data_IF_012064853315
#
_entry.id   IF_012064853315
#
_cell.length_a   1.000
_cell.length_b   1.000
_cell.length_c   1.000
_cell.angle_alpha   90.00
_cell.angle_beta   90.00
_cell.angle_gamma   90.00
#
_symmetry.space_group_name_H-M   'P 1'
#
loop_
_entity.id
_entity.type
_entity.pdbx_description
1 polymer ?
#
# COMPACT_ATOMS: atom_id res chain seq x y z
N UNK A 1 34.60 28.58 43.56
CA UNK A 1 35.87 27.69 43.78
C UNK A 1 34.98 27.00 42.31
N UNK A 2 35.56 26.48 41.60
CA UNK A 2 35.68 25.88 39.34
C UNK A 2 35.57 24.46 39.99
N UNK A 3 34.87 23.79 39.34
CA UNK A 3 34.43 22.32 39.68
C UNK A 3 35.19 21.97 38.35
N UNK A 4 35.94 20.82 38.13
CA UNK A 4 37.05 20.67 36.86
C UNK A 4 36.26 19.29 36.49
N UNK A 5 35.63 19.24 36.03
CA UNK A 5 34.66 18.15 34.87
C UNK A 5 35.38 17.30 34.11
N UNK A 6 35.49 16.19 34.38
CA UNK A 6 37.08 15.51 33.58
C UNK A 6 36.60 14.79 32.17
N UNK A 7 36.84 15.38 31.34
CA UNK A 7 35.84 14.52 29.59
C UNK A 7 36.99 13.29 29.53
N UNK A 8 36.46 12.52 29.85
CA UNK A 8 36.87 11.20 29.25
C UNK A 8 37.09 10.72 27.95
N UNK A 9 38.23 11.23 27.11
CA UNK A 9 38.61 10.91 25.64
C UNK A 9 38.58 8.91 25.53
N UNK A 10 37.33 8.58 24.79
CA UNK A 10 37.20 7.49 24.30
C UNK A 10 38.38 7.66 23.03
N UNK A 11 39.67 6.72 23.58
CA UNK A 11 40.76 6.51 22.54
C UNK A 11 40.47 5.21 21.74
N UNK A 12 40.25 5.57 20.22
CA UNK A 12 39.95 4.47 19.41
C UNK A 12 41.20 3.81 18.66
N UNK A 13 41.79 3.13 19.44
CA UNK A 13 42.66 1.80 18.71
C UNK A 13 42.26 1.43 17.63
N UNK A 14 42.74 1.90 16.61
CA UNK A 14 42.95 0.54 15.19
C UNK A 14 43.89 0.20 15.44
N UNK A 15 43.48 -0.92 15.48
CA UNK A 15 44.26 -2.15 15.63
C UNK A 15 44.29 -2.61 14.25
N UNK A 16 44.65 -2.89 13.19
CA UNK A 16 45.28 -3.20 12.37
C UNK A 16 44.93 -4.29 11.52
N UNK A 17 43.93 -4.94 11.36
CA UNK A 17 43.97 -6.50 10.99
C UNK A 17 43.41 -6.44 9.69
N UNK A 18 44.62 -6.10 8.80
CA UNK A 18 44.76 -6.71 7.46
C UNK A 18 44.72 -8.41 7.78
N UNK A 19 43.53 -9.02 7.28
CA UNK A 19 43.74 -10.78 6.71
C UNK A 19 42.50 -11.19 7.33
N UNK A 20 41.52 -10.45 8.14
CA UNK A 20 40.06 -11.39 8.22
C UNK A 20 39.17 -11.03 7.23
N UNK A 21 39.17 -11.65 5.97
CA UNK A 21 37.78 -11.47 5.25
C UNK A 21 36.87 -11.47 6.44
N UNK A 22 36.27 -10.57 6.48
CA UNK A 22 34.71 -11.20 7.07
C UNK A 22 34.12 -11.09 6.14
N UNK A 23 33.77 -12.87 5.65
CA UNK A 23 32.80 -13.02 5.08
C UNK A 23 31.70 -12.72 6.06
N UNK A 24 30.76 -11.87 5.23
CA UNK A 24 29.42 -11.13 5.99
C UNK A 24 28.77 -12.31 6.14
N UNK A 25 28.24 -12.64 7.55
CA UNK A 25 27.09 -14.20 7.48
C UNK A 25 26.14 -13.89 6.35
N UNK A 26 26.06 -15.09 5.92
CA UNK A 26 25.67 -15.31 4.51
C UNK A 26 23.88 -15.35 5.52
N UNK A 27 23.31 -14.63 5.21
CA UNK A 27 21.74 -14.55 6.18
C UNK A 27 21.21 -15.87 5.39
N UNK A 28 20.58 -16.41 5.84
CA UNK A 28 19.42 -17.41 5.61
C UNK A 28 18.29 -16.50 4.57
N UNK A 29 18.03 -17.74 3.43
CA UNK A 29 17.11 -17.09 2.71
C UNK A 29 15.92 -16.95 2.91
N UNK A 30 15.06 -15.92 3.08
CA UNK A 30 13.44 -15.84 3.76
C UNK A 30 13.23 -16.81 3.61
N UNK A 31 12.31 -17.41 4.65
CA UNK A 31 11.55 -18.79 4.36
C UNK A 31 10.15 -17.96 4.35
N UNK A 32 9.65 -17.63 3.05
CA UNK A 32 8.31 -16.73 2.93
C UNK A 32 7.15 -18.12 2.50
N UNK A 33 7.80 -19.28 1.80
CA UNK A 33 6.98 -20.23 1.09
C UNK A 33 6.48 -20.93 2.15
N UNK A 34 5.43 -21.39 2.25
CA UNK A 34 3.71 -21.74 2.98
C UNK A 34 3.69 -21.49 4.07
N UNK A 35 4.12 -20.28 4.64
CA UNK A 35 3.51 -19.50 5.20
C UNK A 35 2.22 -18.19 5.38
N UNK A 36 1.35 -18.49 6.23
CA UNK A 36 0.35 -17.45 6.58
C UNK A 36 0.62 -16.27 7.45
N UNK A 37 -0.45 -15.36 6.63
CA UNK A 37 -0.05 -13.97 7.36
C UNK A 37 -1.41 -12.97 7.18
N UNK A 38 -1.81 -12.55 8.30
CA UNK A 38 -3.09 -11.28 8.58
C UNK A 38 -2.47 -10.05 7.63
N UNK A 39 -2.67 -9.75 6.52
CA UNK A 39 -2.72 -8.43 6.23
C UNK A 39 -3.81 -7.62 6.35
N UNK A 40 -3.39 -6.31 7.05
CA UNK A 40 -4.05 -5.08 7.06
C UNK A 40 -4.32 -3.96 6.76
N UNK A 41 -4.89 -3.74 5.84
CA UNK A 41 -4.51 -2.19 4.96
C UNK A 41 -5.87 -1.29 5.75
N UNK A 42 -4.81 0.04 6.07
CA UNK A 42 -5.40 0.58 6.19
C UNK A 42 -5.35 2.14 5.48
N UNK A 43 -6.79 2.57 4.62
CA UNK A 43 -7.18 3.26 3.54
C UNK A 43 -7.49 4.71 4.36
N UNK A 44 -7.24 5.84 4.29
CA UNK A 44 -7.52 6.61 4.95
C UNK A 44 -6.65 8.24 4.33
N UNK A 45 -7.12 9.23 4.91
CA UNK A 45 -6.26 10.33 4.67
C UNK A 45 -5.30 10.32 5.31
N UNK A 46 -3.64 10.49 4.28
CA UNK A 46 -2.34 10.35 5.61
C UNK A 46 -2.14 11.76 4.69
N UNK A 47 -1.12 12.43 5.61
CA UNK A 47 -0.67 13.58 5.29
C UNK A 47 0.60 13.36 4.40
N UNK A 48 0.70 13.97 3.72
CA UNK A 48 1.13 13.75 2.14
C UNK A 48 1.39 12.60 1.23
N UNK A 49 0.75 12.48 1.24
CA UNK A 49 -0.01 11.60 -0.34
C UNK A 49 -1.04 12.12 -1.20
N UNK A 50 -1.45 12.06 -2.26
CA UNK A 50 -1.91 12.34 -3.46
C UNK A 50 -3.14 11.60 -3.19
N UNK A 51 -4.67 11.80 -3.07
CA UNK A 51 -5.14 11.67 -3.16
C UNK A 51 -6.71 12.09 -3.79
N UNK A 52 -7.47 11.91 -4.66
CA UNK A 52 -8.30 12.14 -5.05
C UNK A 52 -9.59 13.21 -3.75
N UNK A 53 -9.95 14.25 -4.77
CA UNK A 53 -11.01 15.37 -4.30
C UNK A 53 -12.21 14.64 -3.12
N UNK A 54 -12.59 14.74 -2.32
CA UNK A 54 -13.49 14.52 -1.37
C UNK A 54 -13.27 12.99 -0.79
N UNK A 55 -11.96 12.57 -1.04
CA UNK A 55 -11.66 11.15 -0.51
C UNK A 55 -11.09 11.24 1.13
N UNK A 56 -11.60 10.65 2.19
CA UNK A 56 -11.69 10.52 3.37
C UNK A 56 -12.19 11.95 4.00
N UNK A 57 -12.89 12.70 3.45
CA UNK A 57 -12.96 14.22 3.95
C UNK A 57 -14.05 14.05 5.12
N UNK A 58 -14.84 13.13 5.17
CA UNK A 58 -15.69 12.82 6.45
C UNK A 58 -14.95 12.07 7.72
N UNK A 59 -13.48 12.02 7.57
CA UNK A 59 -13.20 11.46 8.57
C UNK A 59 -12.90 9.92 8.13
N UNK A 60 -13.73 9.22 7.61
CA UNK A 60 -13.88 7.88 7.45
C UNK A 60 -12.78 6.82 7.24
N UNK A 61 -12.08 5.81 7.38
CA UNK A 61 -11.11 5.10 7.07
C UNK A 61 -11.87 3.80 6.84
N UNK A 62 -11.03 2.86 5.60
CA UNK A 62 -11.66 1.51 5.49
C UNK A 62 -10.31 0.92 5.59
N UNK A 63 -10.52 0.08 6.85
CA UNK A 63 -9.31 -1.40 7.16
C UNK A 63 -10.39 -2.68 6.55
N UNK A 64 -9.26 -3.09 5.71
CA UNK A 64 -9.44 -4.54 4.81
C UNK A 64 -8.33 -5.09 5.56
N UNK A 65 -8.86 -6.14 6.70
CA UNK A 65 -8.23 -7.31 7.22
C UNK A 65 -7.95 -8.46 6.23
N UNK A 66 -7.46 -9.07 5.60
CA UNK A 66 -7.15 -10.41 4.50
C UNK A 66 -6.34 -11.04 5.27
N UNK A 67 -6.34 -12.64 5.08
CA UNK A 67 -5.70 -13.49 5.52
C UNK A 67 -5.29 -14.13 3.90
N UNK A 68 -3.61 -13.85 4.03
CA UNK A 68 -2.38 -14.62 2.66
C UNK A 68 -2.12 -15.35 3.32
N UNK A 69 -1.55 -16.52 2.35
CA UNK A 69 -0.42 -17.14 2.12
C UNK A 69 0.13 -17.41 0.82
N UNK A 70 1.41 -17.26 1.40
CA UNK A 70 3.01 -17.07 0.07
C UNK A 70 3.03 -18.47 -0.08
N UNK A 71 2.77 -18.75 -1.38
CA UNK A 71 2.67 -20.07 -2.03
C UNK A 71 4.24 -20.28 -2.78
N UNK A 72 4.91 -21.47 -2.68
CA UNK A 72 5.45 -21.96 -3.93
C UNK A 72 5.75 -21.70 -5.09
N UNK A 73 6.66 -20.91 -5.57
CA UNK A 73 6.50 -20.29 -7.25
C UNK A 73 5.92 -19.27 -7.24
N UNK A 74 6.22 -18.50 -6.60
CA UNK A 74 5.49 -16.94 -6.64
C UNK A 74 4.04 -16.70 -6.32
N UNK A 75 3.22 -17.55 -5.48
CA UNK A 75 1.75 -17.30 -6.21
C UNK A 75 0.97 -16.95 -4.62
N UNK A 76 0.81 -16.11 -4.72
CA UNK A 76 -0.11 -15.57 -3.33
C UNK A 76 -1.68 -15.85 -3.75
N UNK A 77 -1.99 -16.56 -2.30
CA UNK A 77 -3.47 -17.26 -2.64
C UNK A 77 -4.14 -16.38 -1.41
N UNK A 78 -4.93 -15.93 -1.21
CA UNK A 78 -5.73 -14.87 -0.56
C UNK A 78 -6.87 -16.33 0.33
N UNK A 79 -7.23 -16.15 1.61
CA UNK A 79 -8.25 -17.42 2.09
C UNK A 79 -9.19 -16.39 2.55
N UNK A 80 -8.89 -15.60 3.45
CA UNK A 80 -10.01 -15.25 3.98
C UNK A 80 -10.14 -13.49 4.01
N UNK A 81 -10.80 -13.10 3.55
CA UNK A 81 -11.29 -11.52 4.00
C UNK A 81 -11.88 -11.36 4.75
N UNK A 82 -11.56 -10.49 5.66
CA UNK A 82 -12.28 -10.78 6.84
C UNK A 82 -13.75 -9.93 6.88
N UNK A 83 -14.42 -9.97 7.81
CA UNK A 83 -15.50 -9.05 7.95
C UNK A 83 -15.19 -7.62 7.74
N UNK A 84 -16.03 -6.81 7.01
CA UNK A 84 -15.23 -5.40 6.75
C UNK A 84 -16.48 -4.64 7.55
N UNK A 85 -15.60 -4.04 8.76
CA UNK A 85 -16.11 -3.45 9.78
C UNK A 85 -16.94 -2.24 9.06
N UNK A 86 -18.16 -2.36 9.09
CA UNK A 86 -18.95 -0.75 8.35
C UNK A 86 -20.54 -1.35 7.84
N UNK A 87 -21.30 -0.91 7.22
CA UNK A 87 -21.77 -1.03 6.48
C UNK A 87 -21.43 -0.96 5.29
N UNK A 88 -21.84 -1.57 4.23
CA UNK A 88 -21.60 -1.31 2.67
C UNK A 88 -22.58 -0.36 2.18
N UNK A 89 -22.56 1.03 2.08
CA UNK A 89 -23.09 1.61 0.94
C UNK A 89 -23.04 0.66 -0.26
N UNK A 90 -23.58 0.14 -1.07
CA UNK A 90 -23.91 0.00 -2.73
C UNK A 90 -23.71 1.44 -2.95
N UNK A 91 -22.88 1.51 -4.36
CA UNK A 91 -22.57 2.77 -5.20
C UNK A 91 -23.78 3.83 -5.34
N UNK A 92 -23.54 5.00 -4.48
CA UNK A 92 -24.77 6.16 -4.62
C UNK A 92 -24.87 5.85 -6.05
N UNK A 93 -26.51 5.87 -6.56
CA UNK A 93 -27.09 6.47 -7.89
C UNK A 93 -26.57 7.97 -7.77
N UNK A 94 -25.52 8.45 -8.13
CA UNK A 94 -25.56 9.82 -8.01
C UNK A 94 -26.40 10.45 -8.84
N UNK A 95 -26.83 11.73 -9.00
CA UNK A 95 -27.64 12.10 -9.98
C UNK A 95 -26.57 12.99 -10.87
N UNK A 96 -25.33 13.09 -10.94
CA UNK A 96 -24.24 13.53 -11.73
C UNK A 96 -24.36 12.41 -12.68
N UNK A 97 -25.21 11.63 -13.14
CA UNK A 97 -24.59 11.44 -14.05
C UNK A 97 -23.99 10.09 -13.83
N UNK A 98 -24.01 8.32 -14.23
CA UNK A 98 -23.62 7.40 -14.43
C UNK A 98 -21.92 7.69 -14.16
N UNK A 99 -21.28 7.37 -13.26
CA UNK A 99 -20.29 7.18 -13.42
C UNK A 99 -19.62 6.16 -14.15
N UNK A 100 -18.42 5.91 -14.83
CA UNK A 100 -18.12 5.37 -16.33
C UNK A 100 -18.19 3.52 -15.71
N UNK A 101 -18.61 3.37 -14.51
CA UNK A 101 -18.92 1.64 -14.11
C UNK A 101 -19.99 1.02 -13.49
N UNK A 102 -21.31 2.32 -13.93
CA UNK A 102 -22.48 1.49 -13.30
C UNK A 102 -22.88 0.46 -14.08
N UNK A 103 -22.25 -0.68 -14.29
CA UNK A 103 -22.97 -2.22 -14.45
C UNK A 103 -23.12 -3.15 -14.00
N UNK A 104 -24.65 -3.02 -13.90
CA UNK A 104 -25.51 -3.52 -12.93
C UNK A 104 -25.54 -4.96 -12.58
N UNK A 105 -25.37 -5.16 -10.96
CA UNK A 105 -25.15 -6.00 -10.28
C UNK A 105 -24.59 -5.46 -8.79
N UNK A 106 -24.66 -5.86 -7.98
CA UNK A 106 -24.41 -6.10 -6.38
C UNK A 106 -23.10 -7.15 -6.09
N UNK A 107 -22.43 -6.73 -6.92
CA UNK A 107 -21.04 -7.61 -6.97
C UNK A 107 -20.24 -7.23 -5.67
N UNK A 108 -20.62 -8.53 -4.56
CA UNK A 108 -19.92 -8.49 -3.43
C UNK A 108 -18.43 -8.20 -3.64
N UNK A 109 -17.54 -7.13 -2.93
CA UNK A 109 -16.01 -6.69 -3.08
C UNK A 109 -15.43 -8.51 -2.55
N UNK A 110 -14.46 -8.90 -3.78
CA UNK A 110 -13.79 -9.61 -3.64
C UNK A 110 -12.63 -9.54 -3.91
N UNK A 111 -11.22 -10.61 -3.42
CA UNK A 111 -10.31 -10.13 -3.21
C UNK A 111 -9.72 -11.13 -4.25
N UNK A 112 -9.09 -11.38 -5.15
CA UNK A 112 -8.54 -12.03 -5.82
C UNK A 112 -6.89 -12.56 -5.34
N UNK A 113 -6.52 -13.95 -5.74
CA UNK A 113 -4.80 -14.14 -5.71
C UNK A 113 -4.12 -13.53 -6.39
N UNK A 114 -3.12 -13.14 -5.97
CA UNK A 114 -2.37 -12.53 -6.96
C UNK A 114 -0.85 -13.17 -7.28
N UNK A 115 0.60 -12.61 -7.37
CA UNK A 115 1.31 -12.88 -7.39
C UNK A 115 2.79 -12.10 -6.37
N UNK A 116 3.98 -13.10 -5.75
CA UNK A 116 4.83 -12.04 -5.02
C UNK A 116 6.52 -12.65 -5.91
N UNK A 117 7.08 -11.69 -5.36
CA UNK A 117 8.63 -11.61 -5.65
C UNK A 117 9.36 -11.29 -4.79
N UNK A 118 10.49 -11.76 -4.75
CA UNK A 118 12.24 -11.51 -3.64
C UNK A 118 12.83 -10.82 -4.52
N UNK A 119 12.98 -9.34 -4.74
CA UNK A 119 14.11 -8.96 -5.03
C UNK A 119 15.39 -8.71 -4.13
N UNK A 120 16.06 -8.14 -4.54
CA UNK A 120 17.36 -7.99 -3.73
C UNK A 120 17.58 -5.87 -4.12
N UNK A 121 17.41 -5.26 -3.03
CA UNK A 121 17.61 -4.10 -3.20
C UNK A 121 18.88 -3.57 -2.64
N UNK A 122 19.71 -2.18 -3.02
CA UNK A 122 20.53 -2.20 -2.48
C UNK A 122 20.89 -2.42 -0.66
N UNK A 123 19.17 -1.53 -0.18
CA UNK A 123 19.17 -2.04 0.92
C UNK A 123 18.73 -3.05 2.21
N UNK A 124 19.18 -4.10 1.65
CA UNK A 124 18.54 -5.42 1.88
C UNK A 124 17.44 -6.03 0.65
N UNK A 125 17.23 -7.32 1.52
CA UNK A 125 16.05 -8.09 0.76
C UNK A 125 14.98 -7.68 1.20
N UNK A 126 13.94 -7.32 -0.48
CA UNK A 126 12.54 -6.74 -0.36
C UNK A 126 12.04 -7.89 -0.87
N UNK A 127 10.33 -7.98 -0.43
CA UNK A 127 9.15 -8.65 -1.26
C UNK A 127 8.52 -7.54 -1.73
N UNK A 128 8.00 -7.93 -2.86
CA UNK A 128 6.62 -7.68 -3.62
C UNK A 128 5.94 -8.19 -4.11
N UNK A 129 4.55 -7.67 -3.90
CA UNK A 129 3.21 -8.73 -4.20
C UNK A 129 2.25 -8.05 -4.46
N UNK A 130 1.22 -8.26 -4.67
CA UNK A 130 0.05 -8.05 -5.04
C UNK A 130 -0.83 -8.95 -5.39
N UNK A 131 -2.42 -7.88 -4.60
CA UNK A 131 -3.33 -8.90 -4.36
C UNK A 131 -4.40 -8.17 -5.85
N UNK A 132 -5.33 -8.22 -6.29
CA UNK A 132 -6.80 -7.82 -7.04
C UNK A 132 -7.45 -7.47 -6.76
N UNK A 133 -8.03 -6.42 -6.55
CA UNK A 133 -9.55 -6.10 -5.89
C UNK A 133 -10.36 -6.04 -6.94
N UNK A 134 -11.63 -6.37 -6.24
CA UNK A 134 -13.07 -5.93 -7.34
C UNK A 134 -13.32 -4.70 -7.21
N UNK A 135 -12.37 -3.72 -6.31
CA UNK A 135 -13.17 -2.44 -5.75
C UNK A 135 -13.97 -2.46 -4.41
N UNK A 136 -13.74 -1.73 -3.39
CA UNK A 136 -14.61 -1.67 -2.55
C UNK A 136 -14.80 -0.15 -2.49
N UNK A 137 -15.82 0.42 -1.65
CA UNK A 137 -16.13 1.67 -1.42
C UNK A 137 -17.27 1.66 0.29
N UNK A 138 -16.73 2.57 0.82
CA UNK A 138 -17.50 2.91 2.73
C UNK A 138 -17.63 4.45 2.79
N UNK A 139 -18.83 5.00 2.48
CA UNK A 139 -18.95 6.30 2.61
C UNK A 139 -18.20 7.11 1.89
N UNK A 140 -17.24 8.33 1.99
CA UNK A 140 -16.53 9.18 1.09
C UNK A 140 -15.31 8.26 0.20
N UNK A 141 -15.24 7.11 0.72
CA UNK A 141 -14.10 6.48 0.39
C UNK A 141 -14.37 5.34 -0.56
N UNK A 142 -14.07 5.72 -1.90
CA UNK A 142 -13.66 4.34 -2.71
C UNK A 142 -12.28 3.67 -3.48
N UNK A 143 -11.83 2.10 -3.46
CA UNK A 143 -11.21 1.88 -4.31
C UNK A 143 -11.58 1.21 -5.09
N UNK A 144 -10.82 1.84 -7.03
CA UNK A 144 -11.36 0.89 -7.90
C UNK A 144 -10.99 -0.50 -7.89
N UNK A 145 -11.58 -1.25 -8.89
CA UNK A 145 -11.09 -2.67 -9.20
C UNK A 145 -9.84 -2.56 -9.54
N UNK A 146 -9.12 -3.21 -9.30
CA UNK A 146 -7.17 -2.75 -9.68
C UNK A 146 -6.61 -3.68 -8.79
N UNK A 147 -5.02 -4.24 -9.00
CA UNK A 147 -3.86 -5.08 -8.39
C UNK A 147 -3.32 -3.72 -7.45
N UNK A 148 -3.55 -3.87 -6.04
CA UNK A 148 -2.97 -3.35 -4.80
C UNK A 148 -1.52 -3.84 -5.30
N UNK A 149 -0.40 -2.74 -4.69
CA UNK A 149 0.63 -3.80 -4.62
C UNK A 149 1.57 -3.27 -3.30
N UNK A 150 2.10 -4.32 -2.81
CA UNK A 150 2.73 -4.07 -1.17
C UNK A 150 4.22 -4.42 -1.43
N UNK A 151 5.07 -3.48 -0.94
CA UNK A 151 6.21 -3.61 -1.36
C UNK A 151 7.35 -3.37 0.62
N UNK A 152 7.28 -4.57 1.35
CA UNK A 152 8.19 -4.58 2.64
C UNK A 152 9.45 -5.49 2.68
N UNK A 153 10.29 -5.14 3.79
CA UNK A 153 11.58 -5.35 3.63
C UNK A 153 11.30 -6.82 4.21
N UNK A 154 12.35 -7.81 3.89
CA UNK A 154 12.19 -8.94 4.74
C UNK A 154 13.72 -9.51 5.21
N UNK A 155 13.37 -10.09 6.94
CA UNK A 155 14.24 -10.50 7.51
C UNK A 155 14.18 -11.65 8.06
N UNK A 156 14.73 -12.67 8.02
CA UNK A 156 14.70 -14.14 7.84
C UNK A 156 13.39 -14.54 7.66
N UNK A 157 12.44 -14.96 8.58
CA UNK A 157 11.13 -15.33 8.61
C UNK A 157 9.94 -14.37 9.15
N UNK A 158 11.01 -13.15 9.36
CA UNK A 158 9.76 -11.39 9.44
C UNK A 158 9.31 -10.49 8.54
N UNK A 159 8.65 -10.16 7.64
CA UNK A 159 8.16 -9.41 6.63
C UNK A 159 7.63 -8.40 7.95
N UNK A 160 8.56 -7.40 7.00
CA UNK A 160 8.11 -5.92 7.70
C UNK A 160 6.70 -5.27 6.77
N UNK A 161 5.92 -4.78 7.71
CA UNK A 161 4.99 -3.77 6.90
C UNK A 161 5.62 -2.62 6.47
N UNK A 162 4.98 -2.23 5.46
CA UNK A 162 5.31 -0.90 5.10
C UNK A 162 4.57 0.24 5.10
N UNK A 163 4.74 1.32 4.77
CA UNK A 163 3.48 2.81 4.69
C UNK A 163 3.67 3.09 3.14
N UNK A 164 2.44 3.32 2.78
CA UNK A 164 2.07 3.76 1.53
C UNK A 164 1.65 2.60 0.52
N UNK A 165 0.83 2.02 0.67
CA UNK A 165 -0.15 0.90 -0.22
C UNK A 165 -0.08 1.23 -1.71
N UNK A 166 0.43 0.96 -2.66
CA UNK A 166 0.40 1.62 -3.62
C UNK A 166 -0.95 1.06 -4.84
N UNK A 167 -1.36 2.16 -4.84
CA UNK A 167 -2.56 1.41 -6.14
C UNK A 167 -2.68 2.20 -7.46
N UNK A 168 -2.15 1.43 -8.57
CA UNK A 168 -2.06 2.14 -9.63
C UNK A 168 -3.88 2.62 -10.23
N UNK A 169 -3.82 4.05 -9.93
CA UNK A 169 -5.20 4.21 -10.64
C UNK A 169 -4.65 4.86 -12.40
N UNK A 170 -5.34 4.17 -13.20
CA UNK A 170 -5.25 5.07 -14.40
C UNK A 170 -6.93 6.30 -14.38
N UNK A 171 -6.25 6.95 -14.27
CA UNK A 171 -7.12 8.12 -13.67
C UNK A 171 -7.34 8.26 -15.52
N UNK A 172 -8.45 8.06 -15.95
CA UNK A 172 -8.07 8.72 -17.96
C UNK A 172 -8.52 10.46 -17.26
N UNK A 173 -7.66 11.02 -16.94
CA UNK A 173 -7.33 12.55 -17.04
C UNK A 173 -7.56 13.56 -18.36
N UNK A 174 -8.15 12.19 -19.52
CA UNK A 174 -8.37 12.76 -20.68
C UNK A 174 -9.53 13.31 -20.96
N UNK A 175 -10.58 13.46 -20.15
CA UNK A 175 -11.37 14.78 -20.18
C UNK A 175 -10.99 16.42 -19.94
N UNK A 176 -10.30 16.25 -18.90
CA UNK A 176 -9.82 17.48 -17.74
C UNK A 176 -8.78 18.12 -18.77
N UNK A 177 -7.98 17.26 -19.52
CA UNK A 177 -6.77 17.34 -20.10
C UNK A 177 -6.85 17.52 -21.81
N UNK A 178 -8.19 16.99 -22.44
CA UNK A 178 -8.40 18.02 -23.28
C UNK A 178 -9.11 19.20 -23.37
N UNK A 179 -9.87 19.59 -22.34
CA UNK A 179 -9.69 20.99 -22.18
C UNK A 179 -8.64 21.95 -21.83
N UNK A 180 -8.19 21.40 -21.07
CA UNK A 180 -6.84 22.24 -20.92
C UNK A 180 -5.82 22.16 -22.43
N UNK A 181 -5.99 21.34 -22.86
CA UNK A 181 -4.78 20.66 -24.66
C UNK A 181 -5.19 21.28 -25.35
N UNK A 182 -6.63 22.12 -25.44
CA UNK A 182 -7.08 22.43 -26.30
C UNK A 182 -7.20 24.17 -26.53
N UNK A 183 -6.75 24.69 -25.20
CA UNK A 183 -7.00 25.60 -24.90
C UNK A 183 -5.27 26.20 -24.89
N UNK A 184 -4.18 25.42 -24.47
CA UNK A 184 -3.18 25.69 -24.49
C UNK A 184 -2.45 25.39 -26.03
N UNK A 185 -3.15 24.53 -26.87
CA UNK A 185 -2.88 24.16 -28.25
C UNK A 185 -3.24 25.65 -28.78
N UNK A 186 -4.11 26.11 -29.06
CA UNK A 186 -4.35 27.39 -29.36
C UNK A 186 -3.40 28.30 -29.08
N UNK A 187 -3.01 28.45 -28.06
CA UNK A 187 -1.51 29.45 -27.56
C UNK A 187 -0.17 29.15 -28.06
N UNK A 188 0.32 27.97 -27.87
CA UNK A 188 1.39 27.63 -28.20
C UNK A 188 1.76 26.25 -29.06
N UNK A 189 0.27 25.95 -30.34
CA UNK A 189 0.49 25.27 -30.89
C UNK A 189 0.47 23.86 -30.92
N UNK A 190 0.68 22.93 -32.51
CA UNK A 190 0.56 21.44 -32.45
C UNK A 190 1.52 20.99 -31.34
N UNK A 191 2.78 21.44 -30.37
CA UNK A 191 3.52 20.92 -30.17
C UNK A 191 3.13 20.55 -28.26
N UNK A 192 2.37 21.56 -28.11
CA UNK A 192 2.07 21.88 -26.79
C UNK A 192 0.93 20.45 -26.57
N UNK A 193 -0.04 20.26 -27.86
CA UNK A 193 -1.06 19.28 -27.75
C UNK A 193 -0.25 17.79 -27.41
N UNK A 194 1.11 17.33 -28.37
CA UNK A 194 1.29 15.89 -27.46
C UNK A 194 2.31 15.94 -26.73
N UNK A 195 2.78 16.85 -26.29
CA UNK A 195 3.22 16.91 -24.04
C UNK A 195 1.85 16.63 -23.40
N UNK A 196 0.77 17.32 -23.62
CA UNK A 196 -0.56 17.42 -22.60
C UNK A 196 -1.41 15.57 -23.42
N UNK A 197 -1.17 15.07 -24.45
CA UNK A 197 -1.17 13.79 -24.64
C UNK A 197 -0.93 12.74 -23.90
N UNK A 198 0.41 13.06 -23.38
CA UNK A 198 1.43 12.41 -22.89
C UNK A 198 1.56 12.62 -21.14
N UNK A 199 0.61 13.68 -20.68
CA UNK A 199 0.43 14.12 -19.95
C UNK A 199 -0.97 13.60 -19.48
N UNK A 200 -1.85 13.53 -20.18
CA UNK A 200 -3.20 12.83 -20.14
C UNK A 200 -3.23 11.45 -19.93
N UNK A 201 -2.20 10.83 -20.44
CA UNK A 201 -2.23 9.25 -20.45
C UNK A 201 -1.28 8.71 -19.16
N UNK A 202 -1.07 9.76 -18.31
CA UNK A 202 0.06 9.40 -17.07
C UNK A 202 -1.06 8.73 -16.07
N UNK A 203 -0.02 7.22 -15.97
CA UNK A 203 -0.50 6.70 -14.71
C UNK A 203 -0.46 7.08 -13.34
N UNK A 204 -1.63 7.76 -12.96
CA UNK A 204 -1.17 7.92 -11.09
C UNK A 204 -1.33 7.04 -10.60
N UNK A 205 -0.34 6.78 -9.64
CA UNK A 205 -0.20 6.00 -8.75
C UNK A 205 -0.98 6.54 -7.36
N UNK A 206 -1.87 6.36 -6.92
CA UNK A 206 -2.40 6.34 -5.73
C UNK A 206 -1.60 6.26 -4.38
N UNK A 207 -0.83 6.66 -3.35
CA UNK A 207 -0.16 6.00 -2.02
C UNK A 207 -1.75 5.99 -1.41
N UNK A 208 -2.30 4.50 -1.25
CA UNK A 208 -3.09 4.36 -0.11
C UNK A 208 -2.87 3.94 1.32
N UNK A 209 -2.74 5.11 1.89
CA UNK A 209 -2.53 4.87 3.19
C UNK A 209 -1.63 3.56 4.00
N UNK A 210 -1.67 2.98 5.50
CA UNK A 210 -0.97 2.12 5.68
C UNK A 210 -1.13 1.11 5.89
N UNK A 211 -0.15 -0.04 5.39
CA UNK A 211 0.05 -1.11 5.69
C UNK A 211 0.64 -2.32 6.96
N UNK A 212 -0.14 -3.37 7.57
CA UNK A 212 0.51 -4.10 8.61
C UNK A 212 0.48 -5.48 8.19
N UNK A 213 1.83 -6.50 8.09
CA UNK A 213 1.84 -7.69 8.43
C UNK A 213 2.20 -8.34 9.54
N UNK A 214 1.07 -9.65 10.20
CA UNK A 214 1.40 -10.27 10.77
C UNK A 214 1.67 -11.80 10.66
N UNK A 215 2.30 -12.48 10.78
CA UNK A 215 2.54 -14.14 10.89
C UNK A 215 1.79 -14.49 11.52
N UNK A 216 0.65 -15.47 10.92
CA UNK A 216 0.20 -16.30 11.82
C UNK A 216 0.96 -17.81 11.66
N UNK A 217 0.57 -18.26 13.26
CA UNK A 217 1.28 -19.76 12.91
C UNK A 217 0.69 -20.79 13.10
N UNK A 218 0.00 -20.68 13.28
CA UNK A 218 -1.38 -21.51 12.74
C UNK A 218 -2.45 -21.86 11.68
N UNK A 219 -2.79 -22.86 11.22
CA UNK A 219 -3.80 -22.86 10.27
C UNK A 219 -4.90 -21.85 10.58
N UNK A 220 -5.36 -20.63 9.49
CA UNK A 220 -6.05 -19.88 9.79
C UNK A 220 -7.84 -20.26 9.73
N UNK A 221 -8.04 -21.65 9.18
CA UNK A 221 -9.56 -22.20 9.19
C UNK A 221 -9.57 -22.94 10.71
N UNK A 222 -8.69 -23.36 11.61
CA UNK A 222 -9.14 -23.30 12.93
C UNK A 222 -9.17 -22.30 13.89
N UNK A 223 -8.43 -21.58 13.43
CA UNK A 223 -8.73 -20.16 14.47
C UNK A 223 -9.76 -19.00 14.08
N UNK A 224 -10.50 -18.79 15.32
CA UNK A 224 -11.15 -16.99 14.54
C UNK A 224 -10.42 -16.33 14.93
N UNK A 225 -10.42 -15.42 14.02
CA UNK A 225 -10.03 -14.05 13.46
C UNK A 225 -10.06 -13.02 14.53
N UNK A 226 -8.92 -12.58 15.22
CA UNK A 226 -8.88 -11.91 16.59
C UNK A 226 -9.78 -10.66 15.97
N UNK A 227 -10.54 -10.27 17.15
CA UNK A 227 -11.75 -8.88 17.04
C UNK A 227 -10.36 -8.02 16.71
N UNK A 228 -10.80 -7.15 15.45
CA UNK A 228 -9.88 -6.10 14.93
C UNK A 228 -9.87 -5.10 15.96
N UNK A 229 -9.11 -5.11 17.03
CA UNK A 229 -9.04 -4.22 18.28
C UNK A 229 -8.63 -2.93 17.66
N UNK A 230 -10.05 -1.73 17.03
CA UNK A 230 -9.56 -0.73 16.76
C UNK A 230 -8.99 0.42 17.76
N UNK A 231 -7.55 0.23 17.77
CA UNK A 231 -6.78 1.33 18.45
C UNK A 231 -7.16 2.63 17.82
N UNK A 232 -8.49 3.06 17.94
CA UNK A 232 -8.91 4.38 17.42
C UNK A 232 -7.46 5.29 17.85
N UNK A 233 -6.81 5.76 17.19
CA UNK A 233 -6.09 6.59 16.64
C UNK A 233 -6.96 8.08 17.02
N UNK A 234 -7.95 8.65 18.13
CA UNK A 234 -8.92 9.08 18.39
C UNK A 234 -8.01 10.57 17.20
N UNK A 235 -8.68 11.04 16.51
CA UNK A 235 -8.23 12.07 15.46
C UNK A 235 -7.49 13.19 16.56
N UNK A 236 -6.76 13.29 16.36
CA UNK A 236 -6.05 14.51 17.18
C UNK A 236 -6.40 15.50 16.26
N UNK A 237 -7.44 16.77 17.30
CA UNK A 237 -7.99 17.38 17.02
C UNK A 237 -7.90 18.31 16.04
N UNK A 238 -7.64 18.50 14.44
CA UNK A 238 -7.19 19.34 13.42
C UNK A 238 -8.00 20.66 13.47
N UNK A 239 -7.38 21.38 14.44
CA UNK A 239 -7.42 22.76 14.46
C UNK A 239 -6.96 23.69 13.71
#
# INVERSE_FOLDING_TARGET
MIGARARARAVFVCLGLAGLTFSPPVLPRPQLEDTWWLLRIDVGRTMGSFMPLRWATDGSRLLLPMIVQFRKGGQLAVHRVGDFMGDWDSPPNTALGPLPFEEEGSVSPSINAGQWEMLEAQEGRVVQFHVESSGFKRGSIWLPPRKLFFKGKVYGEILSGGKNATVSIRENLLLYGIGVALLLAFVWGPVALVGLILLALREVSISVGTWSIERLEGDPDTEPLPPVTLKGDVPEKWV
#
